data_IF_410244719358
#
_entry.id   IF_410244719358
#
_cell.length_a   1.000
_cell.length_b   1.000
_cell.length_c   1.000
_cell.angle_alpha   90.00
_cell.angle_beta   90.00
_cell.angle_gamma   90.00
#
_symmetry.space_group_name_H-M   'P 1'
#
loop_
_entity.id
_entity.type
_entity.pdbx_description
1 polymer ?
#
# COMPACT_ATOMS: atom_id res chain seq x y z
N UNK A 1 9.79 9.53 13.49
CA UNK A 1 9.68 7.62 13.98
C UNK A 1 9.95 6.86 13.26
N UNK A 2 10.64 5.84 13.34
CA UNK A 2 10.79 4.78 12.19
C UNK A 2 9.46 3.89 12.05
N UNK A 3 9.29 3.64 10.33
CA UNK A 3 8.42 2.86 10.35
C UNK A 3 8.38 1.23 10.70
N UNK A 4 7.21 0.72 10.93
CA UNK A 4 7.19 -0.66 11.53
C UNK A 4 5.91 -1.46 10.84
N UNK A 5 6.43 -2.64 10.02
CA UNK A 5 4.82 -2.93 9.59
C UNK A 5 3.90 -3.54 10.51
N UNK A 6 4.01 -4.27 11.37
CA UNK A 6 3.01 -4.59 12.71
C UNK A 6 2.55 -2.89 12.80
N UNK A 7 2.93 -2.02 13.21
CA UNK A 7 2.54 -0.80 13.49
C UNK A 7 1.68 -0.77 12.48
N UNK A 8 1.90 -0.67 11.07
CA UNK A 8 1.37 -1.03 10.00
C UNK A 8 -0.17 -0.81 10.21
N UNK A 9 0.27 -2.16 10.42
CA UNK A 9 -1.32 -3.68 9.76
C UNK A 9 -2.06 -3.08 10.86
N UNK A 10 -1.86 -3.07 12.25
CA UNK A 10 -2.18 -1.73 13.39
C UNK A 10 -3.55 -0.78 12.77
N UNK A 11 -2.27 0.44 12.65
CA UNK A 11 -3.29 1.36 12.22
C UNK A 11 -4.60 1.18 10.70
N UNK A 12 -3.37 0.03 9.89
CA UNK A 12 -4.59 -0.16 8.85
C UNK A 12 -5.93 -0.76 9.31
N UNK A 13 -5.73 -2.00 9.67
CA UNK A 13 -7.46 -2.36 10.43
C UNK A 13 -8.15 -1.32 11.41
N UNK A 14 -7.34 -0.21 11.94
CA UNK A 14 -8.30 0.37 12.66
C UNK A 14 -8.85 1.33 11.86
N UNK A 15 -8.13 2.05 11.02
CA UNK A 15 -8.81 2.74 10.19
C UNK A 15 -9.57 1.91 9.04
N UNK A 16 -9.76 0.88 8.31
CA UNK A 16 -10.85 0.37 7.67
C UNK A 16 -11.61 -0.57 8.67
N UNK A 17 -11.86 -0.10 9.71
CA UNK A 17 -13.03 -0.34 10.57
C UNK A 17 -13.77 0.83 10.95
N UNK A 18 -12.77 1.86 10.86
CA UNK A 18 -13.71 3.37 10.71
C UNK A 18 -15.22 3.89 10.20
N UNK A 19 -15.67 4.92 11.20
CA UNK A 19 -17.23 5.04 10.41
C UNK A 19 -17.04 5.82 9.02
N UNK A 20 -15.77 5.94 8.64
CA UNK A 20 -15.51 6.69 7.36
C UNK A 20 -13.91 5.99 6.64
N UNK A 21 -14.36 4.46 6.63
CA UNK A 21 -12.98 4.01 6.30
C UNK A 21 -12.11 4.63 4.71
N UNK A 22 -12.37 4.73 4.23
CA UNK A 22 -11.70 5.76 2.76
C UNK A 22 -10.85 6.68 3.23
N UNK A 23 -11.44 7.23 4.15
CA UNK A 23 -10.80 8.56 4.33
C UNK A 23 -10.01 8.37 5.33
N UNK A 24 -10.08 7.66 6.21
CA UNK A 24 -9.36 7.22 7.68
C UNK A 24 -7.79 6.51 7.03
N UNK A 25 -8.12 5.56 5.89
CA UNK A 25 -6.78 5.08 5.26
C UNK A 25 -6.09 5.84 4.32
N UNK A 26 -6.71 6.57 3.84
CA UNK A 26 -6.27 7.79 2.79
C UNK A 26 -5.28 8.63 4.08
N UNK A 27 -5.94 9.03 5.16
CA UNK A 27 -4.69 9.72 5.90
C UNK A 27 -3.83 8.99 6.46
N UNK A 28 -4.25 7.60 7.03
CA UNK A 28 -3.00 7.06 7.35
C UNK A 28 -1.74 6.36 6.00
N UNK A 29 -2.23 6.72 4.96
CA UNK A 29 -1.34 6.50 3.92
C UNK A 29 -0.16 7.87 3.80
N UNK A 30 -1.54 9.05 3.71
CA UNK A 30 -0.88 10.20 3.63
C UNK A 30 0.47 10.69 4.34
N UNK A 31 -0.09 9.95 5.27
CA UNK A 31 1.33 10.24 6.91
C UNK A 31 2.03 9.35 7.18
N UNK A 32 2.21 8.23 6.50
CA UNK A 32 2.95 6.93 6.36
C UNK A 32 3.80 6.88 5.45
N UNK A 33 3.70 7.66 3.83
CA UNK A 33 4.44 7.95 2.65
C UNK A 33 4.90 9.29 3.20
N UNK A 34 5.02 10.18 3.74
CA UNK A 34 5.57 11.37 4.20
C UNK A 34 7.29 11.37 4.45
N UNK A 35 7.55 10.02 4.96
CA UNK A 35 8.90 9.49 4.47
C UNK A 35 9.01 7.82 4.26
N UNK A 36 8.99 7.99 3.05
CA UNK A 36 8.80 6.36 1.85
C UNK A 36 10.16 5.77 2.44
N UNK A 37 11.20 6.92 2.74
CA UNK A 37 13.09 6.43 2.93
C UNK A 37 12.45 5.65 3.79
N UNK A 38 11.76 5.81 4.95
CA UNK A 38 11.61 4.71 6.08
C UNK A 38 11.25 3.44 5.81
N UNK A 39 10.12 3.62 4.84
CA UNK A 39 9.30 2.22 4.45
C UNK A 39 10.47 1.34 3.60
N UNK A 40 11.19 2.10 2.40
CA UNK A 40 12.35 1.47 1.98
C UNK A 40 13.36 0.75 2.58
N UNK A 41 13.69 1.61 3.86
CA UNK A 41 14.56 0.49 5.04
C UNK A 41 14.33 -0.45 5.59
N UNK A 42 12.55 -0.56 6.02
CA UNK A 42 12.20 -1.22 6.72
C UNK A 42 11.76 -2.71 5.67
N UNK A 43 11.68 -1.88 4.55
CA UNK A 43 10.73 -3.32 3.49
C UNK A 43 12.58 -3.86 2.81
N UNK A 44 13.35 -3.85 2.79
CA UNK A 44 14.70 -4.43 2.39
C UNK A 44 14.95 -5.70 2.82
N UNK A 45 13.70 -6.29 3.43
CA UNK A 45 13.70 -8.09 3.06
C UNK A 45 12.85 -8.35 2.36
N UNK A 46 11.54 -8.24 1.69
CA UNK A 46 10.94 -8.67 0.86
C UNK A 46 11.56 -9.12 -0.47
N UNK A 47 11.50 -10.45 -0.45
CA UNK A 47 11.89 -11.32 -1.53
C UNK A 47 11.14 -11.08 -3.12
N UNK A 48 10.03 -11.48 -3.32
CA UNK A 48 9.10 -11.26 -4.40
C UNK A 48 8.58 -10.30 -5.19
N UNK A 49 7.94 -10.22 -6.36
CA UNK A 49 7.16 -9.76 -7.02
C UNK A 49 5.99 -8.72 -6.64
N UNK A 50 5.15 -9.82 -5.77
CA UNK A 50 3.95 -9.19 -5.04
C UNK A 50 3.74 -10.40 -3.52
N UNK A 51 4.60 -9.39 -2.31
CA UNK A 51 4.60 -10.29 -0.87
C UNK A 51 3.57 -9.53 -0.74
N UNK A 52 2.58 -10.86 -0.15
CA UNK A 52 1.81 -11.12 0.63
C UNK A 52 2.38 -10.26 2.40
N UNK A 53 2.12 -9.27 2.63
CA UNK A 53 2.85 -8.67 4.35
C UNK A 53 2.09 -9.07 5.07
N UNK A 54 0.23 -8.77 5.04
CA UNK A 54 -0.97 -9.37 6.09
C UNK A 54 -2.35 -9.29 5.69
N UNK A 55 -2.70 -10.53 5.72
CA UNK A 55 -4.28 -10.66 5.34
C UNK A 55 -5.03 -11.02 6.54
N UNK A 56 -6.36 -10.55 6.41
CA UNK A 56 -7.52 -10.83 7.37
C UNK A 56 -8.62 -10.46 6.64
N UNK A 57 -10.15 -10.41 6.90
CA UNK A 57 -11.04 -9.97 6.63
C UNK A 57 -11.53 -8.93 6.49
N UNK A 58 -10.74 -7.77 7.57
CA UNK A 58 -10.60 -6.51 7.02
C UNK A 58 -10.32 -5.88 5.73
N UNK A 59 -8.80 -6.31 5.86
CA UNK A 59 -7.39 -5.60 4.90
C UNK A 59 -6.41 -6.33 4.18
N UNK A 60 -5.85 -6.16 3.19
CA UNK A 60 -5.05 -6.92 2.89
C UNK A 60 -3.45 -5.85 2.55
N UNK A 61 -2.57 -6.39 2.69
CA UNK A 61 -1.46 -5.38 2.69
C UNK A 61 -0.47 -6.01 1.93
N UNK A 62 -0.09 -5.60 0.87
CA UNK A 62 1.32 -5.92 0.12
C UNK A 62 2.07 -4.96 -0.52
N UNK A 63 3.62 -5.90 -0.41
CA UNK A 63 4.60 -5.15 -1.11
C UNK A 63 4.34 -5.49 -2.11
N UNK A 64 4.22 -4.74 -3.47
CA UNK A 64 4.82 -5.01 -4.77
C UNK A 64 5.60 -4.30 -5.22
N UNK A 65 6.38 -4.86 -6.47
CA UNK A 65 7.84 -4.67 -7.27
C UNK A 65 7.75 -4.84 -8.57
N UNK A 66 7.81 -4.11 -9.48
CA UNK A 66 7.88 -3.93 -10.73
C UNK A 66 8.79 -3.97 -11.14
N UNK A 67 9.52 -4.57 -12.35
CA UNK A 67 10.83 -4.01 -13.14
C UNK A 67 10.47 -3.05 -13.67
N UNK A 68 11.64 -2.28 -14.37
CA UNK A 68 11.64 -1.69 -15.23
C UNK A 68 11.19 -1.57 -16.67
N UNK A 69 9.90 -0.92 -17.17
CA UNK A 69 8.82 -1.12 -17.89
C UNK A 69 7.85 -2.24 -18.11
N UNK A 70 7.64 -2.87 -16.56
CA UNK A 70 6.54 -4.16 -16.41
C UNK A 70 5.24 -2.93 -16.82
N UNK A 71 4.45 -3.47 -17.30
CA UNK A 71 2.96 -3.51 -17.47
C UNK A 71 1.94 -4.40 -16.93
N UNK A 72 1.08 -3.46 -15.69
CA UNK A 72 0.08 -4.16 -15.43
C UNK A 72 -1.31 -3.96 -16.16
N UNK A 73 -1.92 -5.02 -16.71
CA UNK A 73 -3.14 -4.25 -18.29
C UNK A 73 -4.15 -3.93 -17.08
N UNK A 74 -5.06 -2.92 -17.18
CA UNK A 74 -5.96 -2.02 -16.97
C UNK A 74 -7.21 -2.93 -16.25
N UNK A 75 -7.51 -3.23 -15.25
CA UNK A 75 -8.11 -3.78 -14.46
C UNK A 75 -9.12 -3.25 -13.45
N UNK A 76 -10.17 -3.59 -12.80
CA UNK A 76 -10.95 -3.44 -11.69
C UNK A 76 -10.80 -3.85 -10.14
N UNK A 77 -10.79 -3.14 -9.78
CA UNK A 77 -10.43 -3.77 -8.15
C UNK A 77 -11.78 -3.86 -6.97
N UNK A 78 -12.76 -3.27 -7.39
CA UNK A 78 -14.08 -3.77 -6.78
C UNK A 78 -14.56 -3.58 -5.46
N UNK A 79 -13.12 -3.48 -5.01
CA UNK A 79 -13.48 -2.63 -3.74
C UNK A 79 -12.44 -1.23 -3.62
N UNK A 80 -12.03 -0.70 -2.24
CA UNK A 80 -11.43 0.33 -2.09
C UNK A 80 -9.48 -0.28 -2.33
N UNK A 81 -9.09 0.20 -3.09
CA UNK A 81 -7.46 0.05 -2.92
C UNK A 81 -6.78 1.48 -3.02
N UNK A 82 -5.79 1.56 -2.12
CA UNK A 82 -4.82 2.37 -1.86
C UNK A 82 -3.54 1.76 -2.00
N UNK A 83 -2.70 3.24 -2.87
CA UNK A 83 -1.26 2.55 -2.90
C UNK A 83 -0.47 3.62 -3.57
N UNK A 84 0.97 3.17 -2.39
CA UNK A 84 2.17 4.34 -2.34
C UNK A 84 3.31 3.84 -2.68
N UNK A 85 4.17 4.82 -3.44
CA UNK A 85 5.44 4.59 -4.07
C UNK A 85 6.46 4.84 -2.92
N UNK A 86 7.11 4.10 -2.64
CA UNK A 86 8.50 4.32 -1.43
C UNK A 86 9.92 4.15 -2.00
N UNK A 87 9.78 3.37 -3.02
CA UNK A 87 10.91 3.67 -4.21
C UNK A 87 10.65 3.70 -5.46
N UNK A 88 11.17 4.32 -6.39
CA UNK A 88 11.17 3.87 -7.69
C UNK A 88 9.60 5.11 -8.47
N UNK A 89 9.56 5.28 -9.55
CA UNK A 89 8.25 5.68 -9.62
C UNK A 89 7.42 4.78 -10.86
N UNK A 90 6.36 4.91 -10.73
CA UNK A 90 5.11 4.78 -11.36
C UNK A 90 4.11 5.52 -11.74
N UNK A 91 3.74 5.18 -13.27
CA UNK A 91 3.17 5.71 -13.76
C UNK A 91 1.50 5.11 -14.34
N UNK A 92 0.50 6.12 -13.71
CA UNK A 92 -0.89 5.43 -13.52
C UNK A 92 -1.82 5.84 -14.52
N UNK A 93 -2.34 5.06 -14.94
CA UNK A 93 -3.33 5.58 -15.97
C UNK A 93 -4.77 4.93 -15.51
N UNK A 94 -5.73 5.99 -15.58
CA UNK A 94 -7.26 5.76 -15.13
C UNK A 94 -8.47 6.25 -16.08
N UNK A 95 -8.79 4.77 -16.27
CA UNK A 95 -9.96 5.16 -16.89
C UNK A 95 -11.33 4.78 -16.55
N UNK A 96 -12.45 5.50 -17.25
CA UNK A 96 -13.93 5.29 -16.67
C UNK A 96 -14.32 4.08 -17.05
N UNK A 97 -15.12 3.56 -16.41
CA UNK A 97 -16.13 2.71 -17.15
C UNK A 97 -17.28 2.96 -17.45
#
# INVERSE_FOLDING_TARGET
MSFSLTGFVRSARSAAADARPVAAVKTLMSQVFADPKAIARAAGSFIGPDECLYEDDGVSIYSVRFAPHELVPPHNHRIHAFLGVYEGTEVNLLYKQ
#
